data_IF_574166639897
#
_entry.id   IF_574166639897
#
_cell.length_a   1.000
_cell.length_b   1.000
_cell.length_c   1.000
_cell.angle_alpha   90.00
_cell.angle_beta   90.00
_cell.angle_gamma   90.00
#
_symmetry.space_group_name_H-M   'P 1'
#
loop_
_entity.id
_entity.type
_entity.pdbx_description
1 polymer ?
#
# COMPACT_ATOMS: atom_id res chain seq x y z
N UNK A 1 8.21 -50.15 36.22
CA UNK A 1 8.90 -50.40 34.52
C UNK A 1 8.96 -49.27 34.02
N UNK A 2 9.98 -48.72 33.32
CA UNK A 2 10.72 -47.31 32.59
C UNK A 2 9.52 -46.94 31.44
N UNK A 3 8.75 -46.10 31.12
CA UNK A 3 8.89 -45.50 30.02
C UNK A 3 9.27 -44.39 29.40
N UNK A 4 10.34 -44.06 28.60
CA UNK A 4 10.93 -43.44 27.97
C UNK A 4 10.37 -42.10 27.55
N UNK A 5 10.35 -40.97 27.83
CA UNK A 5 10.56 -40.00 26.57
C UNK A 5 11.48 -39.62 25.71
N UNK A 6 10.86 -39.52 24.16
CA UNK A 6 11.50 -38.65 23.26
C UNK A 6 11.54 -37.11 22.95
N UNK A 7 12.75 -36.60 23.14
CA UNK A 7 12.72 -35.63 23.24
C UNK A 7 12.87 -34.94 21.32
N UNK A 8 12.38 -34.53 20.74
CA UNK A 8 12.23 -33.80 19.36
C UNK A 8 13.39 -32.60 19.61
N UNK A 9 15.01 -33.00 18.19
CA UNK A 9 15.54 -31.91 18.47
C UNK A 9 15.68 -31.39 17.00
N UNK A 10 14.68 -30.25 16.92
CA UNK A 10 14.49 -29.47 15.62
C UNK A 10 14.66 -28.07 16.36
N UNK A 11 15.56 -27.21 17.58
CA UNK A 11 15.18 -25.79 17.58
C UNK A 11 17.06 -25.32 17.47
N UNK A 12 18.21 -26.45 16.78
CA UNK A 12 19.53 -25.97 17.07
C UNK A 12 19.88 -25.40 14.87
N UNK A 13 18.74 -25.89 14.44
CA UNK A 13 19.27 -25.42 12.88
C UNK A 13 19.02 -23.90 12.19
N UNK A 14 18.31 -23.08 13.30
CA UNK A 14 17.70 -21.80 12.53
C UNK A 14 18.92 -20.76 13.25
N UNK A 15 19.85 -21.00 14.30
CA UNK A 15 20.73 -19.94 14.73
C UNK A 15 21.74 -19.79 13.36
N UNK A 16 21.97 -21.31 12.95
CA UNK A 16 23.37 -20.82 12.11
C UNK A 16 22.83 -20.34 10.85
N UNK A 17 22.30 -20.52 10.03
CA UNK A 17 21.81 -19.71 9.15
C UNK A 17 21.66 -18.05 9.39
N UNK A 18 21.11 -17.20 10.22
CA UNK A 18 21.00 -16.18 10.69
C UNK A 18 22.46 -14.85 11.07
N UNK A 19 23.55 -16.36 10.95
CA UNK A 19 25.02 -15.93 11.43
C UNK A 19 25.50 -15.63 10.26
N UNK A 20 25.85 -16.83 9.12
CA UNK A 20 26.26 -16.68 8.16
C UNK A 20 26.13 -15.56 7.07
N UNK A 21 24.52 -14.99 7.21
CA UNK A 21 24.40 -13.95 6.45
C UNK A 21 25.00 -12.24 6.63
N UNK A 22 24.91 -12.08 8.02
CA UNK A 22 25.91 -11.14 8.35
C UNK A 22 27.18 -10.41 8.31
N UNK A 23 27.99 -11.91 8.64
CA UNK A 23 29.66 -11.42 7.92
C UNK A 23 29.91 -11.51 6.19
N UNK A 24 28.76 -11.61 5.43
CA UNK A 24 28.77 -11.55 4.10
C UNK A 24 28.87 -10.41 3.90
N UNK A 25 27.54 -9.31 4.59
CA UNK A 25 27.63 -8.26 4.59
C UNK A 25 28.29 -6.94 5.09
N UNK A 26 29.13 -7.43 5.84
CA UNK A 26 30.41 -6.94 6.61
C UNK A 26 31.74 -6.91 5.77
N UNK A 27 31.66 -8.05 4.72
CA UNK A 27 32.82 -8.59 4.01
C UNK A 27 32.43 -7.69 2.76
N UNK A 28 31.41 -7.07 2.14
CA UNK A 28 31.03 -6.51 1.55
C UNK A 28 31.21 -5.00 1.27
N UNK A 29 30.50 -5.02 2.48
CA UNK A 29 31.08 -3.54 3.18
C UNK A 29 32.13 -3.01 3.15
N UNK A 30 33.41 -3.98 3.89
CA UNK A 30 34.73 -3.72 3.77
C UNK A 30 35.60 -3.37 2.43
N UNK A 31 35.34 -4.08 1.65
CA UNK A 31 35.41 -3.95 0.03
C UNK A 31 34.74 -2.56 -0.39
N UNK A 32 33.82 -2.30 -0.12
CA UNK A 32 33.31 -0.98 -0.63
C UNK A 32 34.23 -0.40 -0.60
N UNK A 33 34.46 0.11 0.87
CA UNK A 33 35.22 1.30 1.39
C UNK A 33 36.68 1.37 1.10
N UNK A 34 37.30 0.19 1.02
CA UNK A 34 38.91 0.30 0.16
C UNK A 34 39.29 0.95 -1.25
N UNK A 35 37.78 0.67 -1.88
CA UNK A 35 37.83 1.21 -3.17
C UNK A 35 37.55 2.30 -3.16
N UNK A 36 36.82 3.03 -2.44
CA UNK A 36 36.68 4.34 -2.42
C UNK A 36 38.05 4.98 -2.00
N UNK A 37 38.61 4.66 -0.66
CA UNK A 37 39.89 5.32 -0.48
C UNK A 37 41.24 5.27 -1.51
N UNK A 38 40.53 4.23 -2.28
CA UNK A 38 42.01 4.12 -3.72
C UNK A 38 41.63 5.23 -4.75
N UNK A 39 40.57 5.82 -4.86
CA UNK A 39 39.96 6.60 -6.12
C UNK A 39 40.47 7.64 -5.67
N UNK A 40 40.28 8.31 -3.91
CA UNK A 40 39.96 9.55 -3.45
C UNK A 40 41.75 9.56 -3.61
N UNK A 41 42.91 9.17 -3.12
CA UNK A 41 44.26 9.58 -2.87
C UNK A 41 45.16 10.06 -3.89
N UNK A 42 44.78 9.59 -5.44
CA UNK A 42 45.64 9.11 -6.20
C UNK A 42 45.86 11.09 -6.78
N UNK A 43 46.99 11.57 -5.95
CA UNK A 43 47.90 12.62 -6.72
C UNK A 43 48.45 12.27 -8.51
N UNK A 44 47.06 12.05 -9.37
CA UNK A 44 47.56 11.95 -10.70
C UNK A 44 47.02 12.18 -11.44
N UNK A 45 46.05 13.33 -11.53
CA UNK A 45 45.05 14.10 -12.38
C UNK A 45 45.94 15.02 -13.19
N UNK A 46 47.12 14.32 -14.17
CA UNK A 46 47.58 14.62 -15.26
C UNK A 46 47.25 14.38 -17.11
N UNK A 47 46.09 13.50 -16.46
CA UNK A 47 46.13 13.16 -18.30
C UNK A 47 44.60 12.34 -18.18
N UNK A 48 43.49 13.59 -17.94
CA UNK A 48 41.92 12.83 -18.24
C UNK A 48 41.72 13.70 -19.27
N UNK A 49 40.77 13.30 -19.84
CA UNK A 49 40.37 13.76 -21.19
C UNK A 49 39.39 14.91 -20.53
N UNK A 50 38.74 16.40 -21.20
CA UNK A 50 37.88 17.48 -20.74
C UNK A 50 36.86 16.75 -20.14
N UNK A 51 36.16 15.41 -20.95
CA UNK A 51 34.77 15.00 -20.77
C UNK A 51 35.15 14.16 -19.88
N UNK A 52 36.12 13.65 -19.15
CA UNK A 52 36.29 12.87 -17.90
C UNK A 52 36.13 13.36 -17.30
N UNK A 53 36.72 14.66 -17.18
CA UNK A 53 37.11 15.55 -16.33
C UNK A 53 35.49 16.36 -15.61
N UNK A 54 34.64 16.36 -16.88
CA UNK A 54 33.88 16.87 -16.48
C UNK A 54 32.40 16.04 -15.67
N UNK A 55 32.39 14.54 -15.87
CA UNK A 55 31.77 13.65 -15.34
C UNK A 55 32.36 13.28 -13.96
N UNK A 56 33.63 13.92 -13.58
CA UNK A 56 34.34 13.39 -12.21
C UNK A 56 33.60 14.58 -11.41
N UNK A 57 33.52 16.15 -11.73
CA UNK A 57 33.08 17.28 -11.26
C UNK A 57 31.38 17.44 -10.93
N UNK A 58 31.16 16.84 -11.96
CA UNK A 58 29.42 16.25 -11.63
C UNK A 58 28.86 15.39 -10.93
N UNK A 59 29.62 14.42 -10.68
CA UNK A 59 29.47 13.34 -9.83
C UNK A 59 29.90 13.73 -8.14
N UNK A 60 31.24 14.39 -8.55
CA UNK A 60 31.73 14.38 -6.85
C UNK A 60 30.33 16.01 -5.97
N UNK A 61 29.86 16.88 -7.14
CA UNK A 61 28.86 18.11 -6.78
C UNK A 61 27.68 17.30 -6.05
N UNK A 62 27.49 15.88 -6.93
CA UNK A 62 26.09 15.26 -6.46
C UNK A 62 26.67 14.78 -5.17
N UNK A 63 27.35 14.26 -5.00
CA UNK A 63 27.58 13.43 -4.08
C UNK A 63 27.99 14.15 -3.00
N UNK A 64 28.02 15.29 -2.47
CA UNK A 64 28.22 16.43 -1.83
C UNK A 64 26.91 17.32 -1.34
N UNK A 65 26.61 16.90 -2.32
CA UNK A 65 24.54 17.87 -2.32
C UNK A 65 23.95 16.70 -1.73
N UNK A 66 24.13 15.38 -1.98
CA UNK A 66 23.39 14.27 -1.49
C UNK A 66 23.95 14.04 0.64
N UNK A 67 25.08 14.18 1.13
CA UNK A 67 25.17 14.43 2.02
C UNK A 67 24.97 15.49 3.06
N UNK A 68 24.89 16.18 2.46
CA UNK A 68 24.48 17.97 2.77
C UNK A 68 22.73 18.02 2.94
N UNK A 69 21.96 16.98 2.17
CA UNK A 69 20.96 16.84 2.32
C UNK A 69 20.39 15.71 3.55
N UNK A 70 21.23 14.87 3.91
CA UNK A 70 21.00 13.58 4.99
C UNK A 70 21.53 14.53 6.20
N UNK A 71 22.20 15.31 6.34
CA UNK A 71 22.48 16.62 7.15
C UNK A 71 21.82 17.18 7.86
N UNK A 72 21.08 17.90 6.36
CA UNK A 72 19.90 18.90 7.11
C UNK A 72 18.82 17.95 7.69
N UNK A 73 18.29 16.77 7.06
CA UNK A 73 17.38 15.84 7.49
C UNK A 73 17.50 15.68 9.20
N UNK A 74 18.55 14.99 9.49
CA UNK A 74 18.53 15.08 10.89
C UNK A 74 18.88 16.07 11.92
N UNK A 75 19.22 17.44 11.60
CA UNK A 75 19.03 18.35 12.21
C UNK A 75 17.30 18.73 12.72
N UNK A 76 16.81 18.64 11.66
CA UNK A 76 15.33 18.87 11.63
C UNK A 76 14.59 17.82 12.38
N UNK A 77 15.18 16.30 12.19
CA UNK A 77 14.50 15.51 12.98
C UNK A 77 14.77 15.95 14.60
N UNK A 78 16.22 15.90 14.88
CA UNK A 78 16.74 16.10 16.34
C UNK A 78 15.95 17.59 17.06
N UNK A 79 14.76 18.56 16.07
CA UNK A 79 14.51 19.53 16.53
C UNK A 79 13.05 19.10 17.38
N UNK A 80 12.02 18.14 16.47
CA UNK A 80 11.17 17.66 16.30
C UNK A 80 11.11 16.96 18.24
N UNK A 81 12.59 16.16 18.50
CA UNK A 81 12.31 15.46 19.50
C UNK A 81 12.63 16.24 20.66
N UNK A 82 13.37 17.41 20.94
CA UNK A 82 13.61 18.07 21.80
C UNK A 82 12.60 19.26 22.23
N UNK A 83 11.69 19.44 21.90
CA UNK A 83 10.28 20.88 22.17
C UNK A 83 8.69 19.26 21.98
N UNK A 84 8.60 18.48 23.03
CA UNK A 84 7.96 17.95 23.10
C UNK A 84 6.60 19.14 23.13
N UNK A 85 5.18 18.49 22.56
CA UNK A 85 4.04 19.78 23.12
C UNK A 85 3.96 19.52 24.20
N UNK A 86 4.19 21.14 25.04
CA UNK A 86 3.05 21.46 26.13
C UNK A 86 1.88 21.05 26.20
N UNK A 87 1.41 19.95 27.00
CA UNK A 87 -0.06 19.84 27.65
C UNK A 87 -0.74 21.38 27.58
N UNK A 88 -2.04 21.46 26.77
CA UNK A 88 -2.69 22.41 27.31
C UNK A 88 -4.02 22.18 27.02
N UNK A 89 -4.98 21.77 27.97
CA UNK A 89 -6.20 21.99 28.27
C UNK A 89 -7.36 20.60 27.97
N UNK A 90 -7.36 19.67 28.57
CA UNK A 90 -9.07 19.32 28.59
C UNK A 90 -9.70 20.28 28.33
N UNK A 91 -10.49 20.11 27.46
CA UNK A 91 -12.51 20.15 27.42
C UNK A 91 -12.81 19.20 26.58
N UNK A 92 -13.76 19.22 26.97
CA UNK A 92 -15.02 17.69 27.05
C UNK A 92 -15.25 17.57 25.70
N UNK A 93 -14.85 16.86 25.18
CA UNK A 93 -15.68 16.02 24.14
C UNK A 93 -16.71 14.99 24.41
N UNK A 94 -17.87 15.17 24.21
CA UNK A 94 -19.21 14.27 24.54
C UNK A 94 -18.64 12.72 23.30
N UNK A 95 -19.37 11.45 23.99
CA UNK A 95 -18.93 10.48 23.20
C UNK A 95 -20.51 10.72 22.56
N UNK A 96 -20.44 11.25 21.46
CA UNK A 96 -21.86 10.68 20.41
C UNK A 96 -22.16 9.35 20.21
N UNK A 97 -22.85 9.08 21.14
CA UNK A 97 -23.46 7.59 20.29
C UNK A 97 -24.32 8.06 18.98
N UNK A 98 -23.32 7.81 18.19
CA UNK A 98 -24.21 7.67 16.94
C UNK A 98 -24.93 6.67 16.60
N UNK A 99 -25.89 6.79 16.30
CA UNK A 99 -27.03 5.45 16.28
C UNK A 99 -26.41 5.49 14.31
N UNK A 100 -26.67 3.80 14.13
CA UNK A 100 -26.02 3.63 12.64
C UNK A 100 -27.33 3.97 11.89
N UNK A 101 -26.69 4.46 10.92
CA UNK A 101 -28.22 5.20 9.85
C UNK A 101 -29.05 4.36 9.82
N UNK A 102 -30.50 4.41 10.23
CA UNK A 102 -31.71 3.63 9.24
C UNK A 102 -31.34 4.13 7.98
N UNK A 103 -31.59 2.99 6.97
CA UNK A 103 -31.46 2.75 5.67
C UNK A 103 -32.47 3.55 5.19
N UNK A 104 -32.31 4.81 4.59
CA UNK A 104 -33.79 5.47 3.80
C UNK A 104 -33.65 4.91 2.12
N UNK A 105 -34.57 4.04 1.90
CA UNK A 105 -35.17 3.34 1.26
C UNK A 105 -34.55 4.37 -0.59
N UNK A 106 -33.38 3.64 -1.07
CA UNK A 106 -32.91 4.03 -2.10
C UNK A 106 -33.76 3.50 -3.30
N UNK A 107 -34.74 4.95 -4.58
CA UNK A 107 -34.88 4.26 -5.64
C UNK A 107 -33.91 3.59 -6.42
N UNK A 108 -34.01 2.60 -7.19
CA UNK A 108 -33.19 1.87 -8.35
C UNK A 108 -32.46 2.45 -8.84
N UNK A 109 -31.41 3.08 -8.71
CA UNK A 109 -30.37 3.99 -9.47
C UNK A 109 -30.10 2.51 -10.28
N UNK A 110 -29.60 2.18 -11.30
CA UNK A 110 -29.85 0.77 -12.04
C UNK A 110 -28.87 0.10 -11.21
N UNK A 111 -29.36 -1.43 -11.03
CA UNK A 111 -29.11 -2.41 -9.90
C UNK A 111 -27.83 -2.60 -9.53
N UNK A 112 -26.49 -2.07 -10.50
CA UNK A 112 -25.59 -1.97 -9.60
C UNK A 112 -24.70 -0.95 -9.81
N UNK A 113 -24.67 -0.26 -9.05
CA UNK A 113 -23.97 1.36 -9.10
C UNK A 113 -22.24 1.27 -9.35
N UNK A 114 -21.24 2.43 -10.34
CA UNK A 114 -20.32 2.17 -10.39
C UNK A 114 -19.43 1.76 -9.32
N UNK A 115 -19.69 1.61 -8.33
CA UNK A 115 -18.84 1.19 -7.11
C UNK A 115 -18.78 -0.70 -7.30
N UNK A 116 -20.35 -0.95 -7.27
CA UNK A 116 -20.01 -2.54 -7.32
C UNK A 116 -19.93 -2.92 -8.14
N UNK A 117 -20.22 -2.71 -9.66
CA UNK A 117 -19.52 -2.51 -10.96
C UNK A 117 -17.09 -2.67 -10.81
N UNK A 118 -16.99 -1.70 -10.14
CA UNK A 118 -15.90 -1.78 -9.74
C UNK A 118 -15.35 -3.00 -8.99
N UNK A 119 -15.73 -3.30 -7.93
CA UNK A 119 -15.68 -4.34 -6.99
C UNK A 119 -15.74 -5.71 -7.41
N UNK A 120 -16.75 -5.69 -8.87
CA UNK A 120 -16.95 -7.06 -9.36
C UNK A 120 -15.75 -7.06 -10.81
N UNK A 121 -15.51 -5.95 -11.00
CA UNK A 121 -14.49 -6.55 -12.20
C UNK A 121 -12.81 -6.75 -11.20
N UNK A 122 -12.60 -5.69 -10.08
CA UNK A 122 -11.40 -6.13 -9.60
C UNK A 122 -11.67 -7.86 -9.13
N UNK A 123 -12.67 -8.57 -8.65
CA UNK A 123 -12.99 -9.77 -8.30
C UNK A 123 -12.91 -10.76 -9.23
N UNK A 124 -13.03 -10.25 -10.47
CA UNK A 124 -12.92 -10.90 -11.75
C UNK A 124 -11.63 -10.89 -12.50
N UNK A 125 -10.70 -10.27 -11.83
CA UNK A 125 -9.02 -9.61 -12.22
C UNK A 125 -9.44 -9.02 -13.79
N UNK A 126 -10.50 -8.55 -14.23
CA UNK A 126 -10.61 -7.85 -15.11
C UNK A 126 -9.71 -6.19 -15.44
N UNK A 127 -8.64 -6.40 -15.81
CA UNK A 127 -7.93 -5.15 -15.40
C UNK A 127 -8.03 -4.05 -16.17
N UNK A 128 -8.82 -4.65 -17.51
CA UNK A 128 -8.84 -3.63 -18.40
C UNK A 128 -10.16 -2.68 -17.64
N UNK A 129 -11.40 -3.24 -17.35
CA UNK A 129 -12.23 -2.36 -16.67
C UNK A 129 -11.55 -1.90 -14.93
N UNK A 130 -11.11 -2.12 -14.38
CA UNK A 130 -10.23 -1.48 -13.35
C UNK A 130 -9.86 -0.23 -13.86
N UNK A 131 -8.75 -0.43 -14.86
CA UNK A 131 -8.19 0.55 -15.15
C UNK A 131 -9.00 1.40 -15.87
N UNK A 132 -9.64 1.18 -16.76
CA UNK A 132 -10.76 2.06 -17.62
C UNK A 132 -11.94 3.09 -16.41
N UNK A 133 -12.19 2.26 -15.17
CA UNK A 133 -12.89 3.19 -14.38
C UNK A 133 -12.37 3.58 -13.34
N UNK A 134 -10.59 3.82 -12.74
CA UNK A 134 -9.99 4.03 -12.29
C UNK A 134 -9.36 5.91 -12.54
N UNK A 135 -10.46 6.49 -12.03
CA UNK A 135 -9.45 8.17 -12.72
C UNK A 135 -7.82 8.10 -13.07
N UNK A 136 -7.21 7.96 -12.09
CA UNK A 136 -5.50 8.03 -11.90
C UNK A 136 -4.80 7.56 -12.34
N UNK A 137 -4.97 6.09 -12.92
CA UNK A 137 -4.44 4.99 -13.94
C UNK A 137 -4.65 5.45 -15.55
N UNK A 138 -5.98 6.06 -15.86
CA UNK A 138 -6.51 6.86 -17.16
C UNK A 138 -5.33 8.20 -17.49
N UNK A 139 -5.77 8.68 -16.51
CA UNK A 139 -4.59 9.96 -16.09
C UNK A 139 -3.00 9.51 -17.03
N UNK A 140 -2.55 8.49 -16.29
CA UNK A 140 -1.11 8.19 -16.00
C UNK A 140 -0.91 7.51 -17.95
N UNK A 141 -2.16 7.15 -18.03
CA UNK A 141 -1.82 6.36 -19.73
C UNK A 141 -2.05 7.75 -20.81
N UNK A 142 -3.15 8.49 -20.20
CA UNK A 142 -3.16 9.54 -20.91
C UNK A 142 -2.13 10.67 -21.49
N UNK A 143 -1.59 10.83 -20.07
CA UNK A 143 0.01 11.50 -20.10
C UNK A 143 1.30 10.44 -21.02
N UNK A 144 1.28 9.68 -20.92
CA UNK A 144 2.56 8.70 -21.51
C UNK A 144 1.97 9.22 -22.79
N UNK A 145 0.66 9.05 -23.26
CA UNK A 145 0.11 8.93 -24.97
C UNK A 145 0.56 10.51 -25.33
N UNK A 146 0.75 11.66 -24.64
CA UNK A 146 0.79 12.88 -25.01
C UNK A 146 2.56 12.88 -24.72
N UNK A 147 3.11 12.61 -23.84
CA UNK A 147 4.55 12.83 -23.58
C UNK A 147 5.26 12.15 -24.85
N UNK A 148 5.33 11.07 -25.07
CA UNK A 148 5.93 9.96 -26.02
C UNK A 148 5.49 9.81 -27.59
N UNK A 149 4.28 10.05 -28.09
CA UNK A 149 3.94 9.84 -29.16
C UNK A 149 3.91 8.62 -29.74
N UNK A 150 4.37 7.32 -28.84
CA UNK A 150 4.99 6.06 -29.18
C UNK A 150 3.90 5.00 -28.59
N UNK A 151 3.30 4.21 -29.31
CA UNK A 151 2.73 2.94 -28.99
C UNK A 151 3.17 2.17 -28.04
N UNK A 152 4.34 1.67 -27.96
CA UNK A 152 4.88 0.76 -27.50
C UNK A 152 4.93 1.30 -25.60
N UNK A 153 5.44 2.28 -25.74
CA UNK A 153 5.43 3.04 -24.36
C UNK A 153 4.13 3.08 -24.02
N UNK A 154 3.01 3.51 -24.44
CA UNK A 154 1.57 3.01 -23.70
C UNK A 154 1.07 1.80 -23.05
N UNK A 155 1.65 0.98 -24.14
CA UNK A 155 1.25 -0.39 -23.75
C UNK A 155 2.30 -0.95 -22.82
N UNK A 156 3.43 -0.66 -22.89
CA UNK A 156 4.34 -0.91 -21.31
C UNK A 156 3.80 -0.56 -20.33
N UNK A 157 3.44 0.73 -20.07
CA UNK A 157 2.85 1.40 -18.85
C UNK A 157 1.33 0.70 -19.20
N UNK A 158 0.41 0.09 -19.57
CA UNK A 158 -0.71 -0.30 -19.52
C UNK A 158 -0.27 -1.57 -18.97
N UNK A 159 0.49 -2.60 -19.23
CA UNK A 159 0.94 -3.88 -19.23
C UNK A 159 1.45 -3.55 -17.82
N UNK A 160 2.26 -2.73 -17.53
CA UNK A 160 2.72 -2.28 -15.99
C UNK A 160 1.44 -2.03 -14.94
N UNK A 161 0.68 -1.12 -15.03
CA UNK A 161 -0.59 -1.23 -14.43
C UNK A 161 -1.38 -3.32 -14.23
N UNK A 162 -1.20 -3.56 -15.67
CA UNK A 162 -2.31 -4.69 -15.51
C UNK A 162 -1.82 -5.71 -14.11
N UNK A 163 -0.11 -5.83 -14.02
CA UNK A 163 0.91 -6.43 -13.60
C UNK A 163 0.30 -6.42 -12.19
N UNK A 164 0.43 -5.07 -11.78
CA UNK A 164 0.17 -4.29 -10.69
C UNK A 164 -1.22 -4.65 -9.97
N UNK A 165 -2.00 -4.78 -10.43
CA UNK A 165 -3.20 -4.93 -10.28
C UNK A 165 -3.62 -6.66 -9.81
N UNK A 166 -2.90 -7.32 -10.55
CA UNK A 166 -3.06 -8.93 -10.43
C UNK A 166 -1.86 -9.78 -9.16
N UNK A 167 -0.90 -8.72 -8.93
CA UNK A 167 0.39 -8.80 -8.11
C UNK A 167 -0.36 -9.36 -6.43
N UNK A 168 -0.23 -10.45 -5.61
CA UNK A 168 -1.14 -10.76 -4.79
C UNK A 168 0.20 -11.16 -3.78
N UNK A 169 0.27 -10.85 -2.72
CA UNK A 169 1.06 -11.33 -1.70
C UNK A 169 -0.07 -11.49 -0.32
N UNK A 170 0.31 -12.29 1.04
CA UNK A 170 0.03 -12.74 2.35
C UNK A 170 0.32 -11.30 3.01
N UNK A 171 0.87 -10.75 3.21
CA UNK A 171 1.55 -9.40 3.68
C UNK A 171 0.71 -8.61 3.32
N UNK A 172 0.01 -8.30 1.89
CA UNK A 172 -0.59 -7.02 1.52
C UNK A 172 -1.82 -7.14 2.07
N UNK A 173 -2.32 -8.50 2.44
CA UNK A 173 -4.14 -8.64 2.83
C UNK A 173 -4.20 -8.13 4.58
N UNK A 174 -3.39 -7.29 4.85
CA UNK A 174 -3.42 -7.12 6.56
C UNK A 174 -3.74 -5.53 5.84
N UNK A 175 -4.86 -5.10 7.02
CA UNK A 175 -5.49 -3.84 7.15
C UNK A 175 -4.50 -3.00 7.87
N UNK A 176 -3.69 -1.78 7.57
CA UNK A 176 -3.29 -0.87 7.77
C UNK A 176 -4.26 0.90 7.98
N UNK A 177 -3.57 1.59 9.20
CA UNK A 177 -3.95 2.63 9.28
C UNK A 177 -3.72 3.10 8.01
N UNK A 178 -3.00 3.23 6.75
CA UNK A 178 -3.03 3.76 5.33
C UNK A 178 -4.56 3.11 5.16
N UNK A 179 -5.18 1.77 5.15
CA UNK A 179 -5.87 1.15 4.29
C UNK A 179 -4.94 -0.13 3.85
N UNK A 180 -5.46 -0.90 3.35
CA UNK A 180 -5.43 -1.71 2.19
C UNK A 180 -5.99 -2.00 0.52
N UNK A 181 -5.15 -2.76 -0.07
CA UNK A 181 -5.57 -2.34 -1.34
C UNK A 181 -6.51 -3.18 -1.81
N UNK A 182 -7.32 -2.86 -3.08
CA UNK A 182 -8.83 -3.49 -3.32
C UNK A 182 -8.74 -5.12 -4.15
N UNK A 183 -7.79 -5.26 -4.44
CA UNK A 183 -7.39 -6.68 -4.71
C UNK A 183 -7.48 -7.82 -3.74
N UNK A 184 -7.47 -7.40 -2.59
CA UNK A 184 -7.34 -7.78 -1.06
C UNK A 184 -8.61 -7.46 -0.53
N UNK A 185 -9.56 -6.95 -0.49
CA UNK A 185 -10.64 -6.52 -0.11
C UNK A 185 -11.90 -7.55 -1.41
N UNK A 186 -11.59 -7.20 -2.41
CA UNK A 186 -12.59 -7.62 -3.45
C UNK A 186 -12.12 -9.14 -4.31
N UNK A 187 -11.57 -10.09 -3.18
CA UNK A 187 -11.52 -11.44 -3.87
C UNK A 187 -12.44 -12.06 -4.43
N UNK A 188 -11.76 -13.49 -5.36
CA UNK A 188 -12.61 -14.29 -5.71
C UNK A 188 -13.76 -14.94 -4.68
N UNK A 189 -14.97 -14.62 -4.75
CA UNK A 189 -16.22 -15.41 -4.01
C UNK A 189 -16.43 -14.29 -2.57
N UNK A 190 -16.05 -13.48 -2.67
CA UNK A 190 -16.92 -12.45 -1.49
C UNK A 190 -18.10 -12.12 -2.03
N UNK A 191 -19.14 -11.97 -1.08
CA UNK A 191 -20.15 -11.00 -1.67
C UNK A 191 -20.01 -9.76 -0.69
N UNK A 192 -21.03 -8.74 -2.47
CA UNK A 192 -20.93 -7.29 -2.04
C UNK A 192 -22.10 -7.05 -1.62
N UNK A 193 -22.98 -6.33 -0.77
CA UNK A 193 -24.09 -5.54 -0.54
C UNK A 193 -23.70 -4.03 -0.29
N UNK A 194 -24.79 -3.19 -0.43
CA UNK A 194 -24.66 -1.88 -0.64
C UNK A 194 -25.59 -1.69 0.94
N UNK A 195 -24.36 -1.25 1.98
CA UNK A 195 -24.62 -0.71 3.54
C UNK A 195 -25.12 0.73 3.16
N UNK A 196 -24.53 1.94 2.52
CA UNK A 196 -25.58 2.87 2.40
C UNK A 196 -24.69 3.89 0.89
N UNK A 197 -24.41 4.90 0.99
CA UNK A 197 -24.16 6.52 0.39
C UNK A 197 -24.32 7.27 0.64
N UNK A 198 -22.62 8.09 1.11
CA UNK A 198 -22.81 9.88 1.56
C UNK A 198 -22.00 10.08 0.43
N UNK A 199 -21.45 11.63 0.41
CA UNK A 199 -21.25 12.49 -0.38
C UNK A 199 -19.63 12.11 -0.52
N UNK A 200 -19.32 11.49 0.19
CA UNK A 200 -17.73 10.73 0.14
C UNK A 200 -16.78 11.93 1.07
N UNK A 201 -15.54 11.84 0.14
CA UNK A 201 -14.09 12.31 0.56
C UNK A 201 -13.82 13.96 0.10
N UNK A 202 -13.66 15.19 0.74
CA UNK A 202 -13.54 16.36 -0.23
C UNK A 202 -11.92 16.34 -0.22
N UNK A 203 -11.13 15.69 0.02
CA UNK A 203 -9.54 15.64 -0.04
C UNK A 203 -9.12 14.90 -1.13
N UNK A 204 -9.76 14.52 -2.07
CA UNK A 204 -9.03 13.75 -3.53
C UNK A 204 -8.75 14.37 -4.46
N UNK A 205 -8.05 14.44 -5.40
CA UNK A 205 -7.65 15.23 -6.67
C UNK A 205 -8.61 15.78 -7.33
N UNK A 206 -9.75 14.76 -7.26
CA UNK A 206 -10.84 14.84 -7.88
C UNK A 206 -12.32 14.87 -6.95
N UNK A 207 -13.06 16.15 -7.40
CA UNK A 207 -14.55 16.16 -6.97
C UNK A 207 -15.01 14.95 -6.88
N UNK A 208 -15.36 14.27 -5.59
CA UNK A 208 -16.42 13.19 -5.52
C UNK A 208 -17.73 13.31 -5.60
N UNK A 209 -18.88 12.96 -6.28
CA UNK A 209 -20.10 12.96 -6.39
C UNK A 209 -20.57 12.13 -5.44
N UNK A 210 -20.20 10.83 -5.21
CA UNK A 210 -20.62 10.31 -3.92
C UNK A 210 -19.50 9.08 -3.02
N UNK A 211 -19.68 8.84 -1.82
CA UNK A 211 -19.34 7.12 -1.74
C UNK A 211 -20.44 6.03 -1.43
N UNK A 212 -19.55 4.89 -2.14
CA UNK A 212 -20.69 4.07 -2.03
C UNK A 212 -20.12 3.04 -0.86
N UNK A 213 -20.74 2.80 0.41
CA UNK A 213 -20.26 2.20 1.36
C UNK A 213 -20.53 0.60 1.41
N UNK A 214 -20.12 -0.21 0.88
CA UNK A 214 -19.85 -1.71 0.65
C UNK A 214 -19.65 -2.46 1.74
N UNK A 215 -20.75 -3.45 2.03
CA UNK A 215 -20.21 -4.24 3.11
C UNK A 215 -19.57 -5.49 2.26
N UNK A 216 -18.84 -6.44 2.69
CA UNK A 216 -17.97 -6.97 1.82
C UNK A 216 -18.39 -8.64 3.25
N UNK A 217 -18.59 -9.67 2.64
CA UNK A 217 -18.96 -10.75 2.89
C UNK A 217 -17.59 -11.64 2.18
N UNK A 218 -16.79 -12.54 3.25
CA UNK A 218 -15.84 -13.48 3.04
C UNK A 218 -16.01 -14.60 3.16
N UNK A 219 -16.59 -16.06 2.35
CA UNK A 219 -16.91 -17.41 2.47
C UNK A 219 -15.77 -17.87 3.32
N UNK A 220 -14.57 -17.63 2.93
CA UNK A 220 -13.32 -18.46 3.19
C UNK A 220 -11.91 -18.24 4.48
N UNK A 221 -11.96 -18.30 5.20
CA UNK A 221 -10.64 -17.82 6.07
C UNK A 221 -9.28 -17.40 6.09
N UNK A 222 -9.28 -18.09 4.82
CA UNK A 222 -7.88 -17.81 4.17
C UNK A 222 -7.44 -16.82 3.38
N UNK A 223 -8.67 -16.28 2.86
CA UNK A 223 -8.92 -15.15 1.68
C UNK A 223 -9.49 -13.91 2.25
N UNK A 224 -10.14 -13.83 3.56
CA UNK A 224 -10.37 -12.25 4.25
C UNK A 224 -9.13 -11.85 4.04
N UNK A 225 -8.86 -10.22 4.69
CA UNK A 225 -8.53 -9.54 4.82
C UNK A 225 -7.97 -9.87 7.01
N UNK A 226 -6.90 -9.66 7.10
CA UNK A 226 -6.41 -9.76 8.65
C UNK A 226 -6.25 -8.20 9.18
N UNK A 227 -6.84 -8.04 10.55
CA UNK A 227 -6.36 -7.10 11.10
C UNK A 227 -5.16 -6.64 11.51
N UNK A 228 -5.20 -5.99 12.73
CA UNK A 228 -3.19 -5.47 13.16
C UNK A 228 -2.70 -6.99 13.92
N UNK A 229 -3.58 -7.71 14.53
CA UNK A 229 -3.38 -8.78 15.31
C UNK A 229 -3.02 -9.84 14.42
N UNK A 230 -3.12 -9.82 13.30
CA UNK A 230 -3.15 -11.11 12.08
C UNK A 230 -4.35 -12.32 12.08
N UNK A 231 -5.72 -11.81 13.01
CA UNK A 231 -6.81 -12.31 12.88
C UNK A 231 -8.12 -11.94 11.56
N UNK A 232 -8.43 -12.97 10.93
CA UNK A 232 -9.09 -12.89 9.58
C UNK A 232 -10.37 -12.55 9.99
N UNK A 233 -10.89 -11.04 9.24
CA UNK A 233 -11.79 -10.60 9.75
C UNK A 233 -13.05 -11.21 8.49
N UNK A 234 -14.24 -12.23 9.06
CA UNK A 234 -15.67 -12.32 8.30
C UNK A 234 -16.52 -11.33 7.29
N UNK A 235 -16.72 -10.41 7.75
CA UNK A 235 -17.13 -9.33 7.56
C UNK A 235 -16.54 -7.86 7.70
N UNK A 236 -16.80 -6.78 6.43
CA UNK A 236 -16.58 -5.37 7.66
C UNK A 236 -17.23 -4.28 5.89
N UNK A 237 -16.91 -3.52 6.35
CA UNK A 237 -17.61 -2.34 5.03
C UNK A 237 -16.41 -2.05 4.78
N UNK A 238 -16.32 -1.17 3.02
CA UNK A 238 -15.59 -0.50 2.67
C UNK A 238 -16.28 0.75 1.99
N UNK A 239 -15.43 2.05 1.75
CA UNK A 239 -15.99 3.03 1.09
C UNK A 239 -15.23 3.53 -0.24
N UNK A 240 -16.51 2.87 -1.16
CA UNK A 240 -16.10 3.59 -2.59
C UNK A 240 -15.99 5.25 -2.89
N UNK A 241 -14.94 5.89 -2.82
CA UNK A 241 -15.40 7.11 -3.88
C UNK A 241 -15.91 7.27 -5.47
N UNK A 242 -16.62 7.86 -5.72
CA UNK A 242 -16.92 7.86 -7.25
C UNK A 242 -17.32 9.23 -7.46
N UNK A 243 -16.28 9.86 -8.76
CA UNK A 243 -16.55 11.15 -9.47
C UNK A 243 -18.16 11.45 -10.03
N UNK A 244 -18.20 12.50 -9.90
CA UNK A 244 -19.67 12.92 -11.14
C UNK A 244 -19.35 12.15 -12.60
N UNK A 245 -18.43 12.33 -12.89
CA UNK A 245 -18.22 11.61 -14.07
C UNK A 245 -18.12 10.30 -14.16
N UNK A 246 -18.38 9.23 -13.36
CA UNK A 246 -18.56 7.72 -12.62
C UNK A 246 -17.00 7.03 -12.59
N UNK A 247 -16.21 7.79 -12.36
CA UNK A 247 -14.73 7.28 -12.21
C UNK A 247 -14.43 7.11 -10.75
N UNK A 248 -14.02 6.05 -10.64
CA UNK A 248 -13.53 5.53 -9.20
C UNK A 248 -12.06 6.38 -8.94
N UNK A 249 -12.37 7.45 -7.79
CA UNK A 249 -11.19 8.07 -6.70
C UNK A 249 -10.03 6.97 -5.60
N UNK A 250 -9.03 6.69 -6.04
CA UNK A 250 -8.36 6.35 -4.70
C UNK A 250 -7.23 7.35 -4.42
N UNK A 251 -7.14 7.48 -3.20
CA UNK A 251 -5.92 8.18 -2.80
C UNK A 251 -4.56 7.41 -3.15
N UNK A 252 -3.77 8.01 -3.79
CA UNK A 252 -2.92 7.94 -4.70
C UNK A 252 -1.13 7.75 -3.71
N UNK A 253 -1.55 7.32 -2.31
CA UNK A 253 -0.33 7.13 -1.63
C UNK A 253 -0.66 6.22 -0.73
N UNK A 254 -2.19 6.00 -0.05
CA UNK A 254 -1.99 5.05 0.98
C UNK A 254 -3.64 4.41 0.80
N UNK A 255 -4.16 3.55 1.10
CA UNK A 255 -5.24 2.80 1.02
C UNK A 255 -5.78 2.75 0.07
N UNK A 256 -6.75 2.57 -0.81
CA UNK A 256 -7.59 2.74 -1.99
C UNK A 256 -9.16 3.03 -1.62
N UNK A 257 -9.50 2.39 -0.57
CA UNK A 257 -10.70 2.23 0.11
C UNK A 257 -10.75 2.94 1.16
N UNK A 258 -12.14 3.65 1.51
CA UNK A 258 -12.40 4.23 2.84
C UNK A 258 -12.77 3.01 4.11
N UNK A 259 -12.10 2.59 5.20
CA UNK A 259 -12.47 1.35 6.05
C UNK A 259 -13.02 2.05 7.37
N UNK A 260 -14.60 1.43 7.41
CA UNK A 260 -15.77 1.30 8.54
C UNK A 260 -15.05 0.42 9.57
N UNK A 261 -14.10 1.27 10.93
CA UNK A 261 -12.99 -0.06 11.40
C UNK A 261 -13.96 -0.35 12.63
N UNK A 262 -15.53 0.08 12.91
CA UNK A 262 -16.27 -0.69 13.73
C UNK A 262 -16.83 -1.66 13.22
N UNK A 263 -16.83 -2.10 11.33
CA UNK A 263 -17.51 -2.59 11.04
C UNK A 263 -17.38 -4.46 10.53
N UNK A 264 -16.16 -4.42 11.50
CA UNK A 264 -15.26 -5.73 11.76
C UNK A 264 -16.44 -6.61 12.48
N UNK A 265 -16.30 -7.94 11.82
CA UNK A 265 -17.43 -9.43 12.62
C UNK A 265 -16.23 -10.39 12.12
N UNK A 266 -16.02 -11.16 12.92
CA UNK A 266 -15.05 -12.65 13.23
C UNK A 266 -15.94 -13.71 13.33
N UNK A 267 -17.07 -13.53 13.08
CA UNK A 267 -18.29 -14.55 13.01
C UNK A 267 -18.25 -15.79 12.25
N UNK A 268 -17.07 -16.34 11.87
CA UNK A 268 -16.88 -17.63 11.05
C UNK A 268 -17.94 -18.70 11.18
N UNK A 269 -18.53 -19.09 10.53
CA UNK A 269 -19.29 -20.44 10.59
C UNK A 269 -18.20 -21.47 11.08
N UNK A 270 -18.85 -22.44 11.98
CA UNK A 270 -17.92 -23.75 12.34
C UNK A 270 -17.43 -24.51 10.88
N UNK A 271 -15.78 -25.08 11.33
CA UNK A 271 -15.79 -25.91 10.10
C UNK A 271 -16.22 -26.85 10.21
N UNK A 272 -17.30 -27.39 9.62
CA UNK A 272 -18.22 -28.18 9.00
C UNK A 272 -17.00 -29.46 8.74
N UNK A 273 -16.29 -30.49 10.00
CA UNK A 273 -15.67 -31.86 9.52
C UNK A 273 -14.90 -31.57 8.92
N UNK A 274 -13.25 -31.50 9.98
CA UNK A 274 -11.97 -31.69 9.52
C UNK A 274 -11.29 -32.97 10.03
#
# INVERSE_FOLDING_TARGET
MTGAGRAYPHTLALAALGFSVNERVRERNRQGEAYAFHLLGSRRFGRMSPVTRRQVIALRNFIVACCIGVAAAAVVGWSGLMFGPQDESAAAVAVSNRAAPESRGAEPFAADGIALRYAAAVQEGNDAEVIRMTWWMTERLERVRMATDNEEAWETAYQGLCKQIGEWSVEGSQIRPEGIEDQYIFVPGATFEVAGVDAGRTNLAKEVGERTWIRVTYPVRSRAPRDRAGEAIRRLTVGVNVSRDGYVLKSGVIGNLDIEWESFSYDWPPVEGG
#
